data_IF_110752038913
#
_entry.id   IF_110752038913
#
_cell.length_a   1.000
_cell.length_b   1.000
_cell.length_c   1.000
_cell.angle_alpha   90.00
_cell.angle_beta   90.00
_cell.angle_gamma   90.00
#
_symmetry.space_group_name_H-M   'P 1'
#
loop_
_entity.id
_entity.type
_entity.pdbx_description
1 polymer ?
#
# COMPACT_ATOMS: atom_id res chain seq x y z
N UNK A 1 -7.18 3.50 4.19
CA UNK A 1 -7.63 3.00 2.88
C UNK A 1 -7.83 1.47 3.19
N UNK A 2 -8.90 0.36 2.50
CA UNK A 2 -9.82 -0.19 3.02
C UNK A 2 -9.64 -1.19 2.02
N UNK A 3 -8.65 -1.33 1.33
CA UNK A 3 -8.15 -2.76 0.57
C UNK A 3 -7.34 -3.61 1.14
N UNK A 4 -7.85 -5.09 1.29
CA UNK A 4 -7.06 -6.12 1.98
C UNK A 4 -7.65 -6.20 3.33
N UNK A 5 -8.73 -5.67 3.62
CA UNK A 5 -9.88 -5.87 4.82
C UNK A 5 -11.36 -5.50 4.34
N UNK A 6 -11.81 -4.83 3.91
CA UNK A 6 -13.24 -4.70 3.62
C UNK A 6 -13.19 -4.52 1.82
N UNK A 7 -12.53 -4.40 1.29
CA UNK A 7 -12.26 -4.72 -0.63
C UNK A 7 -11.30 -5.76 -0.62
N UNK A 8 -11.29 -6.94 -1.49
CA UNK A 8 -10.97 -7.68 -1.44
C UNK A 8 -9.93 -7.31 -2.97
N UNK A 9 -9.26 -8.56 -3.51
CA UNK A 9 -7.66 -7.81 -4.92
C UNK A 9 -9.02 -6.98 -6.24
N UNK A 10 -10.24 -7.51 -5.84
CA UNK A 10 -11.06 -7.57 -7.85
C UNK A 10 -11.62 -6.27 -7.28
N UNK A 11 -11.95 -5.85 -5.77
CA UNK A 11 -12.51 -4.52 -5.72
C UNK A 11 -11.68 -3.83 -6.11
N UNK A 12 -10.14 -3.89 -5.59
CA UNK A 12 -9.22 -2.69 -5.77
C UNK A 12 -8.94 -2.83 -6.88
N UNK A 13 -8.83 -3.46 -7.86
CA UNK A 13 -7.89 -3.38 -9.36
C UNK A 13 -9.12 -2.99 -10.13
N UNK A 14 -10.57 -2.98 -9.57
CA UNK A 14 -11.45 -1.96 -10.37
C UNK A 14 -11.40 -1.19 -9.53
N UNK A 15 -11.21 -0.50 -8.82
CA UNK A 15 -11.07 0.85 -8.33
C UNK A 15 -10.06 1.44 -8.86
N UNK A 16 -8.93 0.79 -9.23
CA UNK A 16 -7.46 1.28 -9.69
C UNK A 16 -7.70 1.75 -11.51
N UNK A 17 -8.68 0.25 -12.05
CA UNK A 17 -8.92 0.83 -13.43
C UNK A 17 -9.88 1.72 -13.80
N UNK A 18 -10.91 2.06 -12.67
CA UNK A 18 -12.10 3.23 -13.10
C UNK A 18 -11.00 4.81 -12.50
N UNK A 19 -10.23 4.82 -11.73
CA UNK A 19 -9.76 5.93 -11.43
C UNK A 19 -8.72 6.45 -12.48
N UNK A 20 -7.92 4.80 -13.21
CA UNK A 20 -6.93 5.73 -14.15
C UNK A 20 -7.86 5.91 -15.13
N UNK A 21 -8.57 5.40 -15.76
CA UNK A 21 -9.98 5.71 -16.75
C UNK A 21 -10.58 7.12 -16.77
N UNK A 22 -10.89 7.65 -15.53
CA UNK A 22 -11.51 9.04 -15.15
C UNK A 22 -10.10 10.26 -15.00
N UNK A 23 -8.82 9.51 -15.59
CA UNK A 23 -7.62 10.81 -15.26
C UNK A 23 -7.09 10.60 -13.80
N UNK A 24 -7.22 10.27 -13.10
CA UNK A 24 -6.88 10.45 -11.50
C UNK A 24 -5.72 9.30 -11.51
N UNK A 25 -4.74 9.87 -11.53
CA UNK A 25 -3.13 9.33 -11.46
C UNK A 25 -2.45 9.45 -10.30
N UNK A 26 -3.00 10.03 -9.10
CA UNK A 26 -2.51 9.64 -7.41
C UNK A 26 -3.09 8.68 -6.97
N UNK A 27 -2.19 7.55 -6.28
CA UNK A 27 -2.34 6.84 -5.34
C UNK A 27 -1.72 6.65 -4.59
N UNK A 28 -2.23 7.18 -2.71
CA UNK A 28 -1.95 6.77 -1.71
C UNK A 28 -1.79 5.68 -0.80
N UNK A 29 -1.29 5.49 -0.47
CA UNK A 29 -1.26 4.12 0.64
C UNK A 29 -0.50 3.98 2.00
N UNK A 30 0.04 3.31 2.73
CA UNK A 30 0.48 3.33 4.00
C UNK A 30 0.86 2.00 4.59
N UNK A 31 1.99 1.38 4.71
CA UNK A 31 2.75 0.19 5.27
C UNK A 31 1.30 -0.08 6.15
N UNK A 32 0.85 0.94 7.28
CA UNK A 32 -0.12 0.30 8.15
C UNK A 32 -1.37 0.20 7.38
N UNK A 33 -1.85 0.51 6.29
CA UNK A 33 -3.25 0.05 5.51
C UNK A 33 -3.09 -1.43 5.41
N UNK A 34 -4.36 -2.24 5.61
CA UNK A 34 -5.74 -1.54 5.79
C UNK A 34 -5.92 -1.41 7.19
N UNK A 35 -7.24 -0.53 7.05
CA UNK A 35 -7.47 -0.05 8.12
C UNK A 35 -9.23 -0.48 8.44
N UNK A 36 -9.46 -0.53 9.67
CA UNK A 36 -8.95 -0.86 10.99
C UNK A 36 -7.38 -2.09 10.90
N UNK A 37 -6.32 -1.42 11.60
CA UNK A 37 -5.34 -1.81 11.30
C UNK A 37 -4.78 -2.81 12.35
N UNK A 38 -4.34 -4.46 11.74
CA UNK A 38 -4.08 -5.59 12.69
C UNK A 38 -3.52 -5.97 12.55
N UNK A 39 -2.49 -6.85 12.60
CA UNK A 39 -1.33 -8.08 12.25
C UNK A 39 -1.42 -8.61 10.94
N UNK A 40 -2.66 -9.23 10.70
CA UNK A 40 -2.78 -10.20 9.42
C UNK A 40 -3.04 -8.88 8.36
N UNK A 41 -3.15 -7.58 9.03
CA UNK A 41 -3.57 -6.81 7.72
C UNK A 41 -2.48 -5.86 7.58
N UNK A 42 -1.32 -5.94 8.11
CA UNK A 42 0.01 -5.01 7.80
C UNK A 42 0.55 -5.57 6.60
N UNK A 43 0.78 -4.07 5.91
CA UNK A 43 1.19 -3.91 4.66
C UNK A 43 0.36 -4.54 3.20
N UNK A 44 -0.73 -5.16 3.40
CA UNK A 44 -1.88 -5.82 2.53
C UNK A 44 -2.10 -4.58 1.28
N UNK A 45 -2.42 -3.40 1.63
CA UNK A 45 -2.85 -2.32 0.65
C UNK A 45 -1.88 -2.41 -0.09
N UNK A 46 -0.99 -2.33 0.26
CA UNK A 46 0.50 -1.99 -0.68
C UNK A 46 0.76 -3.73 -1.32
N UNK A 47 0.46 -4.87 -0.78
CA UNK A 47 0.35 -6.04 -1.54
C UNK A 47 -0.40 -6.26 -2.71
N UNK A 48 -1.46 -5.78 -2.49
CA UNK A 48 -2.96 -5.34 -3.78
C UNK A 48 -2.62 -4.74 -4.35
N UNK A 49 -1.85 -3.14 -4.39
CA UNK A 49 -1.39 -2.52 -5.39
C UNK A 49 0.10 -2.99 -6.17
N UNK A 50 0.82 -3.88 -5.52
CA UNK A 50 1.98 -4.68 -5.96
C UNK A 50 1.41 -5.87 -6.89
N UNK A 51 0.47 -6.66 -6.47
CA UNK A 51 0.21 -7.47 -7.39
C UNK A 51 -0.89 -7.14 -8.42
N UNK A 52 -1.98 -6.01 -8.63
CA UNK A 52 -2.26 -5.34 -9.73
C UNK A 52 -0.49 -4.69 -10.28
N UNK A 53 0.17 -4.22 -10.30
CA UNK A 53 1.19 -3.45 -10.58
C UNK A 53 2.01 -4.64 -11.68
N UNK A 54 2.53 -6.09 -10.85
CA UNK A 54 2.70 -7.05 -11.62
C UNK A 54 2.32 -7.50 -12.78
N UNK A 55 0.77 -7.14 -13.00
CA UNK A 55 0.02 -8.18 -13.79
C UNK A 55 -0.23 -6.99 -14.90
N UNK A 56 -0.18 -5.77 -14.38
CA UNK A 56 -0.03 -4.31 -15.69
C UNK A 56 1.64 -3.51 -15.28
N UNK A 57 2.62 -4.06 -15.72
CA UNK A 57 4.16 -3.48 -15.29
C UNK A 57 4.13 -2.23 -16.31
N UNK A 58 4.16 -3.00 -17.52
CA UNK A 58 3.62 -1.58 -18.87
C UNK A 58 2.95 -0.36 -18.29
N UNK A 59 2.12 -0.39 -17.07
CA UNK A 59 0.98 0.79 -16.77
C UNK A 59 1.69 1.94 -15.54
N UNK A 60 3.05 1.43 -15.12
CA UNK A 60 3.44 1.42 -13.93
C UNK A 60 3.55 3.31 -14.17
N UNK A 61 4.22 3.78 -14.93
CA UNK A 61 4.01 5.43 -15.40
C UNK A 61 2.90 5.83 -15.90
N UNK A 62 2.02 5.36 -15.43
CA UNK A 62 0.22 6.16 -15.83
C UNK A 62 -0.46 6.56 -14.31
N UNK A 63 1.08 6.35 -12.94
CA UNK A 63 -0.08 6.43 -11.57
C UNK A 63 1.65 7.26 -10.85
N UNK A 64 1.10 8.01 -10.16
CA UNK A 64 1.95 8.76 -9.04
C UNK A 64 1.56 7.82 -7.71
N UNK A 65 2.33 6.76 -7.24
CA UNK A 65 2.38 5.82 -6.02
C UNK A 65 2.85 6.37 -5.13
N UNK A 66 2.32 7.11 -3.59
CA UNK A 66 3.21 7.32 -2.88
C UNK A 66 2.85 6.71 -1.53
N UNK A 67 3.63 6.03 -0.38
CA UNK A 67 3.39 5.28 0.69
C UNK A 67 3.74 6.60 2.07
N UNK A 68 3.48 5.62 2.97
CA UNK A 68 4.03 6.68 4.51
C UNK A 68 4.34 5.71 5.13
N UNK A 69 5.20 5.76 6.02
CA UNK A 69 5.63 5.15 7.24
C UNK A 69 5.08 5.34 8.21
N UNK A 70 4.71 3.99 9.40
CA UNK A 70 3.91 4.29 10.63
C UNK A 70 4.80 4.86 11.77
N UNK A 71 4.57 5.74 12.53
CA UNK A 71 5.04 6.19 13.74
C UNK A 71 5.84 4.99 14.62
N UNK A 72 5.79 5.09 15.88
CA UNK A 72 6.29 4.27 16.89
C UNK A 72 4.72 3.72 17.32
N UNK A 73 4.63 2.68 18.17
CA UNK A 73 3.91 2.38 19.29
C UNK A 73 3.12 0.89 18.86
N UNK A 74 3.05 0.52 18.08
CA UNK A 74 2.33 -0.99 17.41
C UNK A 74 3.41 -1.82 17.12
N UNK A 75 3.39 -3.05 18.26
CA UNK A 75 4.28 -3.97 18.80
C UNK A 75 4.37 -5.09 17.28
N UNK A 76 4.10 -5.03 16.29
CA UNK A 76 3.68 -5.65 15.47
C UNK A 76 4.46 -5.06 14.09
N UNK A 77 4.61 -4.01 14.29
CA UNK A 77 5.17 -2.69 13.29
C UNK A 77 6.23 -2.40 13.84
N UNK A 78 7.82 -3.08 13.01
CA UNK A 78 9.04 -2.97 13.92
C UNK A 78 9.05 -2.85 15.47
N UNK A 79 8.65 -3.30 15.83
CA UNK A 79 8.54 -3.88 17.00
C UNK A 79 7.79 -3.06 17.89
N UNK A 80 7.03 -1.85 17.34
CA UNK A 80 6.75 -0.28 17.62
C UNK A 80 8.24 0.46 18.12
N UNK A 81 9.11 0.62 17.88
CA UNK A 81 10.09 1.05 17.42
C UNK A 81 10.33 2.68 16.81
N UNK A 82 10.72 4.09 16.87
CA UNK A 82 10.74 4.80 16.07
C UNK A 82 10.88 4.56 14.63
N UNK A 83 10.64 5.61 14.23
CA UNK A 83 11.34 5.67 12.41
C UNK A 83 12.99 5.74 12.88
N UNK A 84 13.70 5.55 12.17
CA UNK A 84 15.24 5.75 11.26
C UNK A 84 15.21 5.47 10.20
N UNK A 85 16.09 5.48 9.50
CA UNK A 85 16.37 5.42 8.43
C UNK A 85 16.54 4.43 7.64
N UNK A 86 16.61 3.42 8.01
CA UNK A 86 16.60 2.02 7.63
C UNK A 86 14.97 1.50 7.25
N UNK A 87 14.17 1.71 8.18
CA UNK A 87 12.71 1.55 8.25
C UNK A 87 12.10 2.83 6.62
N UNK A 88 12.80 4.00 6.63
CA UNK A 88 12.90 4.69 5.41
C UNK A 88 12.94 4.12 4.20
N UNK A 89 14.31 3.31 4.08
CA UNK A 89 14.89 2.60 3.33
C UNK A 89 13.94 1.66 2.77
N UNK A 90 13.75 0.52 4.02
CA UNK A 90 12.96 -0.56 3.05
C UNK A 90 11.91 -0.44 3.38
N UNK A 91 10.97 0.65 3.20
CA UNK A 91 9.35 0.97 2.46
C UNK A 91 9.23 0.76 1.17
N UNK A 92 10.65 1.34 0.63
CA UNK A 92 10.53 1.88 -0.74
C UNK A 92 11.32 -0.24 -1.88
N UNK A 93 11.91 -0.84 -0.87
CA UNK A 93 12.29 -2.15 -1.18
C UNK A 93 11.35 -3.00 -1.99
N UNK A 94 11.36 -4.14 -2.39
CA UNK A 94 11.04 -5.04 -2.86
C UNK A 94 10.73 -6.22 -1.58
N UNK A 95 9.66 -6.29 -1.02
CA UNK A 95 9.99 -7.76 0.14
C UNK A 95 9.83 -8.97 -0.45
#
# INVERSE_FOLDING_TARGET
MTWGRQNNQQDADQQIEFALNQGVNFIDTAELYAIPPTPDTYGKTESIIGDWLSRNSNRRQEMVLATKIAGSGLPWIREGSPINGEASFNLWMPR
#
